data_IF_059631860141
#
_entry.id   IF_059631860141
#
_cell.length_a   1.000
_cell.length_b   1.000
_cell.length_c   1.000
_cell.angle_alpha   90.00
_cell.angle_beta   90.00
_cell.angle_gamma   90.00
#
_symmetry.space_group_name_H-M   'P 1'
#
loop_
_entity.id
_entity.type
_entity.pdbx_description
1 polymer ?
#
# COMPACT_ATOMS: atom_id res chain seq x y z
N UNK A 1 24.79 -37.76 -22.03
CA UNK A 1 24.83 -36.33 -21.73
C UNK A 1 24.88 -35.37 -22.47
N UNK A 2 25.17 -35.09 -24.04
CA UNK A 2 25.27 -34.34 -24.67
C UNK A 2 24.26 -33.70 -25.30
N UNK A 3 23.24 -34.49 -24.90
CA UNK A 3 21.86 -33.53 -25.08
C UNK A 3 21.21 -32.76 -24.05
N UNK A 4 21.28 -33.43 -22.61
CA UNK A 4 21.36 -32.87 -21.78
C UNK A 4 22.45 -31.48 -21.36
N UNK A 5 23.36 -31.72 -21.86
CA UNK A 5 24.47 -30.04 -21.53
C UNK A 5 23.82 -29.10 -22.85
N UNK A 6 23.03 -29.52 -23.90
CA UNK A 6 22.71 -28.75 -24.95
C UNK A 6 21.29 -28.64 -24.12
N UNK A 7 20.48 -29.03 -23.91
CA UNK A 7 19.43 -28.02 -23.06
C UNK A 7 19.92 -27.32 -21.65
N UNK A 8 20.63 -27.81 -21.00
CA UNK A 8 21.19 -26.91 -19.97
C UNK A 8 21.98 -25.52 -20.22
N UNK A 9 22.40 -25.63 -21.07
CA UNK A 9 23.40 -24.58 -21.42
C UNK A 9 22.55 -23.80 -22.27
N UNK A 10 21.37 -23.96 -23.68
CA UNK A 10 20.74 -23.31 -24.14
C UNK A 10 19.48 -22.49 -23.21
N UNK A 11 19.46 -23.39 -22.09
CA UNK A 11 18.28 -22.98 -20.64
C UNK A 11 18.92 -21.71 -19.94
N UNK A 12 20.38 -21.60 -19.44
CA UNK A 12 21.04 -20.82 -18.96
C UNK A 12 21.58 -19.43 -19.80
N UNK A 13 21.39 -19.70 -21.39
CA UNK A 13 21.68 -18.85 -22.27
C UNK A 13 20.33 -17.68 -22.42
N UNK A 14 19.56 -18.31 -22.03
CA UNK A 14 17.97 -17.75 -22.51
C UNK A 14 17.87 -17.21 -21.06
N UNK A 15 18.01 -17.91 -20.14
CA UNK A 15 17.95 -17.17 -18.58
C UNK A 15 18.44 -16.01 -18.45
N UNK A 16 19.99 -15.92 -18.83
CA UNK A 16 20.70 -14.99 -18.88
C UNK A 16 20.29 -13.66 -19.96
N UNK A 17 19.88 -14.09 -21.06
CA UNK A 17 19.24 -13.14 -21.90
C UNK A 17 18.05 -12.26 -21.22
N UNK A 18 17.11 -13.28 -21.10
CA UNK A 18 16.39 -12.32 -20.08
C UNK A 18 16.19 -11.57 -18.94
N UNK A 19 17.65 -12.39 -17.92
CA UNK A 19 17.84 -11.59 -16.87
C UNK A 19 18.34 -10.37 -17.58
N UNK A 20 18.93 -9.84 -18.22
CA UNK A 20 19.59 -8.76 -18.88
C UNK A 20 18.54 -7.82 -19.26
N UNK A 21 17.83 -8.66 -19.85
CA UNK A 21 16.46 -7.48 -20.61
C UNK A 21 15.28 -7.02 -19.26
N UNK A 22 15.28 -8.21 -18.52
CA UNK A 22 14.61 -7.78 -17.30
C UNK A 22 15.15 -6.43 -16.29
N UNK A 23 16.77 -6.49 -16.12
CA UNK A 23 17.20 -5.66 -15.56
C UNK A 23 17.16 -4.29 -16.30
N UNK A 24 17.55 -4.44 -17.73
CA UNK A 24 17.61 -3.33 -18.12
C UNK A 24 15.93 -2.63 -18.44
N UNK A 25 14.87 -3.04 -18.86
CA UNK A 25 13.61 -3.01 -18.48
C UNK A 25 13.37 -1.87 -17.30
N UNK A 26 13.86 -2.88 -16.46
CA UNK A 26 13.69 -1.84 -15.24
C UNK A 26 14.70 -0.94 -14.37
N UNK A 27 15.65 -0.75 -14.76
CA UNK A 27 17.00 0.66 -14.87
C UNK A 27 15.70 1.63 -15.67
N UNK A 28 15.27 1.13 -16.61
CA UNK A 28 14.71 2.18 -16.97
C UNK A 28 13.38 2.94 -16.82
N UNK A 29 12.51 2.13 -16.18
CA UNK A 29 11.39 2.34 -16.23
C UNK A 29 11.84 2.98 -14.41
N UNK A 30 12.72 2.49 -13.43
CA UNK A 30 13.18 3.39 -12.47
C UNK A 30 13.62 4.76 -12.43
N UNK A 31 14.64 5.26 -13.44
CA UNK A 31 15.16 6.09 -14.40
C UNK A 31 14.29 7.02 -14.69
N UNK A 32 13.08 6.62 -15.35
CA UNK A 32 11.83 7.68 -15.32
C UNK A 32 11.62 7.69 -14.33
N UNK A 33 10.68 7.23 -13.81
CA UNK A 33 10.17 7.22 -12.62
C UNK A 33 10.73 8.32 -11.40
N UNK A 34 12.23 8.02 -11.41
CA UNK A 34 12.87 9.54 -10.37
C UNK A 34 12.72 10.66 -11.00
N UNK A 35 12.61 11.13 -12.61
CA UNK A 35 12.71 11.94 -13.27
C UNK A 35 11.21 12.65 -13.23
N UNK A 36 10.47 11.81 -13.75
CA UNK A 36 8.44 11.90 -13.25
C UNK A 36 8.66 12.29 -11.30
N UNK A 37 8.98 12.06 -10.76
CA UNK A 37 8.75 12.09 -9.11
C UNK A 37 9.55 13.49 -9.03
N UNK A 38 10.41 13.98 -9.32
CA UNK A 38 11.41 14.97 -9.60
C UNK A 38 10.43 16.10 -10.28
N UNK A 39 10.15 16.36 -11.21
CA UNK A 39 9.45 17.19 -12.11
C UNK A 39 7.86 17.03 -11.07
N UNK A 40 7.52 16.50 -10.37
CA UNK A 40 5.75 16.95 -9.50
C UNK A 40 6.70 17.84 -8.39
N UNK A 41 7.68 17.55 -7.99
CA UNK A 41 8.30 17.81 -6.75
C UNK A 41 8.75 19.34 -7.33
N UNK A 42 9.33 19.52 -8.22
CA UNK A 42 9.69 20.70 -8.89
C UNK A 42 8.40 21.88 -8.92
N UNK A 43 7.65 21.39 -9.54
CA UNK A 43 6.38 21.87 -9.65
C UNK A 43 5.20 22.52 -8.43
N UNK A 44 5.35 21.73 -7.60
CA UNK A 44 5.15 21.78 -6.38
C UNK A 44 5.58 23.02 -5.56
N UNK A 45 6.75 23.09 -5.46
CA UNK A 45 7.99 23.65 -4.71
C UNK A 45 7.73 25.13 -5.68
N UNK A 46 8.06 24.89 -6.80
CA UNK A 46 8.00 26.85 -7.53
C UNK A 46 6.05 27.18 -7.48
N UNK A 47 5.14 26.18 -7.26
CA UNK A 47 3.78 26.39 -6.92
C UNK A 47 3.51 27.36 -5.28
N UNK A 48 4.52 27.10 -4.16
CA UNK A 48 4.62 27.28 -3.30
C UNK A 48 5.77 28.20 -2.94
N UNK A 49 6.83 28.74 -3.62
CA UNK A 49 7.58 29.95 -3.75
C UNK A 49 7.28 31.35 -2.83
N UNK A 50 7.91 31.57 -1.79
CA UNK A 50 7.85 32.28 -0.90
C UNK A 50 6.45 32.35 -0.37
N UNK A 51 6.16 30.56 0.07
CA UNK A 51 5.14 30.16 1.03
C UNK A 51 5.02 28.95 1.18
N UNK A 52 7.01 29.27 2.17
CA UNK A 52 7.45 27.63 2.39
C UNK A 52 6.58 27.06 3.58
N UNK A 53 6.43 27.81 4.42
CA UNK A 53 5.67 27.60 5.65
C UNK A 53 4.40 26.95 5.60
N UNK A 54 3.72 27.56 4.27
CA UNK A 54 2.24 26.73 4.30
C UNK A 54 2.34 25.34 3.68
N UNK A 55 3.60 25.44 2.76
CA UNK A 55 3.85 23.74 2.12
C UNK A 55 4.50 22.93 3.00
N UNK A 56 5.00 23.49 4.00
CA UNK A 56 5.70 22.79 5.04
C UNK A 56 4.22 22.01 6.10
N UNK A 57 3.24 23.21 6.50
CA UNK A 57 2.13 23.20 7.25
C UNK A 57 1.48 22.13 6.46
N UNK A 58 1.04 21.95 5.41
CA UNK A 58 -0.04 21.23 4.92
C UNK A 58 0.88 19.77 4.17
N UNK A 59 2.09 19.99 4.52
CA UNK A 59 2.93 18.17 3.96
C UNK A 59 2.98 17.57 5.54
N UNK A 60 3.52 18.60 6.78
CA UNK A 60 3.58 17.64 7.93
C UNK A 60 1.75 17.10 8.31
N UNK A 61 1.07 17.98 7.92
CA UNK A 61 -0.40 17.45 8.36
C UNK A 61 -1.29 16.77 7.28
N UNK A 62 -1.28 16.90 6.39
CA UNK A 62 -2.00 16.18 5.23
C UNK A 62 -1.59 14.32 5.01
N UNK A 63 0.14 14.25 5.10
CA UNK A 63 0.67 13.38 4.72
C UNK A 63 0.16 12.16 5.78
N UNK A 64 0.47 12.21 7.27
CA UNK A 64 -0.15 11.64 8.36
C UNK A 64 -1.36 11.55 8.44
N UNK A 65 -2.27 12.66 8.10
CA UNK A 65 -3.78 11.98 7.96
C UNK A 65 -4.22 11.57 7.19
N UNK A 66 -3.90 11.41 5.92
CA UNK A 66 -4.40 10.46 4.71
C UNK A 66 -3.87 9.23 4.75
N UNK A 67 -2.49 9.04 5.12
CA UNK A 67 -1.90 7.92 5.69
C UNK A 67 -2.89 7.08 6.25
N UNK A 68 -2.87 7.93 7.85
CA UNK A 68 -3.50 7.47 9.06
C UNK A 68 -5.33 6.68 8.05
N UNK A 69 -6.00 7.98 7.69
CA UNK A 69 -7.04 7.50 7.57
C UNK A 69 -7.30 6.68 5.90
N UNK A 70 -6.29 6.61 5.41
CA UNK A 70 -6.58 5.07 4.31
C UNK A 70 -5.99 4.04 4.48
N UNK A 71 -5.39 3.89 6.01
CA UNK A 71 -5.36 2.83 6.43
C UNK A 71 -6.67 2.15 6.83
N UNK A 72 -6.63 2.94 7.99
CA UNK A 72 -7.69 2.92 9.31
C UNK A 72 -8.89 2.48 8.56
N UNK A 73 -9.23 3.59 7.28
CA UNK A 73 -10.49 2.97 6.44
C UNK A 73 -10.57 1.91 6.06
N UNK A 74 -9.26 1.22 5.22
CA UNK A 74 -9.36 -0.10 4.48
C UNK A 74 -9.30 -1.11 5.75
N UNK A 75 -8.97 -1.14 6.97
CA UNK A 75 -8.73 -1.66 7.95
C UNK A 75 -9.98 -1.70 8.88
N UNK A 76 -11.09 -0.65 8.63
CA UNK A 76 -12.52 -0.56 8.88
C UNK A 76 -13.26 -1.46 7.90
N UNK A 77 -12.90 -1.17 6.68
CA UNK A 77 -13.65 -2.34 5.69
C UNK A 77 -13.75 -3.15 6.10
N UNK A 78 -12.17 -4.00 6.12
CA UNK A 78 -11.99 -5.18 6.37
C UNK A 78 -12.65 -5.81 7.81
N UNK A 79 -12.88 -5.00 8.87
CA UNK A 79 -13.16 -5.67 10.22
C UNK A 79 -14.83 -5.51 10.08
N UNK A 80 -15.38 -4.90 8.85
CA UNK A 80 -17.01 -4.33 9.11
C UNK A 80 -17.53 -5.68 7.94
N UNK A 81 -16.76 -5.27 7.04
CA UNK A 81 -16.86 -6.28 5.71
C UNK A 81 -16.56 -8.30 5.98
N UNK A 82 -15.34 -7.96 6.70
CA UNK A 82 -14.73 -9.23 6.65
C UNK A 82 -13.83 -9.29 5.46
N UNK A 83 -14.10 -8.92 4.33
CA UNK A 83 -12.95 -9.44 2.80
C UNK A 83 -12.01 -7.89 3.08
N UNK A 84 -10.96 -8.55 2.13
CA UNK A 84 -10.73 -9.35 1.58
C UNK A 84 -9.96 -10.65 2.13
N UNK A 85 -10.87 -11.90 2.09
CA UNK A 85 -10.03 -13.18 2.78
C UNK A 85 -8.63 -12.95 2.94
N UNK A 86 -7.99 -12.78 1.80
CA UNK A 86 -6.30 -12.75 2.08
C UNK A 86 -5.84 -11.75 3.64
N UNK A 87 -6.46 -11.00 4.14
CA UNK A 87 -6.09 -10.15 5.07
C UNK A 87 -6.88 -10.58 5.91
N UNK A 88 -8.53 -10.74 5.91
CA UNK A 88 -9.05 -11.43 7.07
C UNK A 88 -8.64 -12.78 7.60
N UNK A 89 -8.15 -13.78 6.76
CA UNK A 89 -7.74 -15.01 7.73
C UNK A 89 -6.43 -14.90 8.31
N UNK A 90 -6.36 -13.68 8.80
CA UNK A 90 -4.52 -13.21 9.51
C UNK A 90 -4.87 -12.21 10.70
N UNK A 91 -6.19 -12.14 11.33
CA UNK A 91 -6.77 -11.32 12.57
C UNK A 91 -6.52 -13.01 13.66
N UNK A 92 -5.49 -11.94 14.52
CA UNK A 92 -5.31 -12.71 15.37
C UNK A 92 -6.57 -12.51 16.96
N UNK A 93 -7.02 -11.37 16.81
CA UNK A 93 -8.17 -11.17 17.33
C UNK A 93 -9.99 -11.54 16.84
N UNK A 94 -10.28 -12.60 17.04
CA UNK A 94 -11.71 -13.02 16.35
C UNK A 94 -12.66 -12.20 17.15
N UNK A 95 -13.90 -11.28 16.46
CA UNK A 95 -14.59 -10.80 17.03
C UNK A 95 -14.16 -9.48 18.59
N UNK A 96 -12.94 -9.08 18.27
CA UNK A 96 -12.78 -7.65 19.14
C UNK A 96 -13.52 -7.04 18.47
N UNK A 97 -13.18 -6.66 16.70
CA UNK A 97 -13.67 -5.33 16.55
C UNK A 97 -14.90 -5.52 15.52
N UNK A 98 -15.18 -6.47 15.50
CA UNK A 98 -16.69 -6.36 14.75
C UNK A 98 -17.56 -5.54 15.62
N UNK A 99 -18.75 -5.18 14.39
CA UNK A 99 -19.35 -4.55 14.99
C UNK A 99 -20.49 -5.02 16.05
N UNK A 100 -20.68 -4.46 16.97
CA UNK A 100 -21.23 -4.89 18.18
C UNK A 100 -23.07 -4.84 17.39
N UNK A 101 -23.33 -6.05 17.77
CA UNK A 101 -24.77 -6.52 18.02
C UNK A 101 -25.92 -5.62 18.14
N UNK A 102 -27.27 -4.96 17.43
CA UNK A 102 -27.76 -3.93 18.33
C UNK A 102 -28.62 -4.16 19.30
N UNK A 103 -28.25 -5.76 19.64
CA UNK A 103 -29.10 -6.13 20.82
C UNK A 103 -28.07 -5.59 21.83
N UNK A 104 -26.86 -5.55 21.71
CA UNK A 104 -25.72 -4.90 23.08
C UNK A 104 -26.21 -4.02 22.94
N UNK A 105 -26.79 -3.04 21.99
CA UNK A 105 -27.16 -1.60 22.62
C UNK A 105 -28.46 -1.39 23.22
N UNK A 106 -29.33 -2.14 22.99
CA UNK A 106 -30.89 -2.02 23.36
C UNK A 106 -30.62 -2.47 24.61
N UNK A 107 -30.18 -3.99 25.18
CA UNK A 107 -29.88 -4.43 26.64
C UNK A 107 -28.68 -3.74 27.86
N UNK A 108 -28.26 -2.85 26.70
CA UNK A 108 -27.03 -1.64 27.74
C UNK A 108 -27.92 -0.89 28.04
N UNK A 109 -28.58 -0.23 27.20
CA UNK A 109 -29.78 1.31 27.62
C UNK A 109 -30.50 0.59 28.97
N UNK A 110 -30.79 -1.12 28.40
CA UNK A 110 -32.14 -1.25 30.19
C UNK A 110 -31.55 -1.31 31.15
N UNK A 111 -30.28 -1.84 30.70
CA UNK A 111 -29.47 -1.84 32.15
C UNK A 111 -29.03 -0.66 32.95
N UNK A 112 -28.65 0.46 32.49
CA UNK A 112 -28.70 1.55 32.83
C UNK A 112 -29.67 2.89 33.23
N UNK A 113 -31.18 2.14 32.78
CA UNK A 113 -32.32 2.54 33.43
C UNK A 113 -33.09 2.42 35.29
N UNK A 114 -32.46 1.17 35.29
CA UNK A 114 -32.63 0.61 36.62
C UNK A 114 -31.41 1.41 37.41
#
# INVERSE_FOLDING_TARGET
MRRTAFILGSGLLLLVALWNSVTWHLQRFWGASGYFWQAQWERLLSTFEGKEWLLYILGATQVPILFFWTLSGLLLVVDTTGKPNFISRYRIQVGKNDPAAQTWLHRGMELNRE
#
